data_IF_387818100654
#
_entry.id   IF_387818100654
#
_cell.length_a   1.000
_cell.length_b   1.000
_cell.length_c   1.000
_cell.angle_alpha   90.00
_cell.angle_beta   90.00
_cell.angle_gamma   90.00
#
_symmetry.space_group_name_H-M   'P 1'
#
loop_
_entity.id
_entity.type
_entity.pdbx_description
1 polymer ?
#
# COMPACT_ATOMS: atom_id res chain seq x y z
N UNK A 1 -32.64 -21.08 -8.92
CA UNK A 1 -31.22 -20.88 -7.98
C UNK A 1 -31.05 -21.37 -6.79
N UNK A 2 -30.05 -22.50 -6.27
CA UNK A 2 -29.81 -23.47 -5.00
C UNK A 2 -28.52 -22.66 -4.27
N UNK A 3 -28.11 -21.57 -4.84
CA UNK A 3 -26.37 -21.53 -4.52
C UNK A 3 -26.28 -19.88 -4.42
N UNK A 4 -26.51 -19.36 -2.98
CA UNK A 4 -25.75 -18.04 -2.36
C UNK A 4 -24.37 -17.19 -3.01
N UNK A 5 -24.62 -16.44 -3.42
CA UNK A 5 -23.04 -15.19 -3.63
C UNK A 5 -22.68 -14.17 -2.82
N UNK A 6 -21.78 -13.74 -2.09
CA UNK A 6 -20.84 -13.27 -1.13
C UNK A 6 -20.29 -12.05 -2.47
N UNK A 7 -21.09 -10.46 -2.70
CA UNK A 7 -20.23 -9.59 -2.94
C UNK A 7 -19.75 -8.58 -2.43
N UNK A 8 -18.89 -8.05 -3.36
CA UNK A 8 -17.75 -7.20 -2.73
C UNK A 8 -18.46 -5.80 -3.31
N UNK A 9 -18.67 -4.37 -2.48
CA UNK A 9 -19.39 -2.79 -2.22
C UNK A 9 -17.89 -2.04 -2.59
N UNK A 10 -18.38 -1.25 -3.20
CA UNK A 10 -16.99 -0.02 -3.05
C UNK A 10 -16.96 0.69 -1.72
N UNK A 11 -17.79 0.57 -0.94
CA UNK A 11 -17.78 1.12 0.44
C UNK A 11 -17.63 0.07 1.37
N UNK A 12 -16.56 -1.15 1.38
CA UNK A 12 -16.25 -1.68 1.89
C UNK A 12 -16.82 -3.28 2.73
N UNK A 13 -18.13 -2.83 2.43
CA UNK A 13 -19.25 -3.64 2.84
C UNK A 13 -19.57 -5.40 2.20
N UNK A 14 -19.85 -6.09 2.69
CA UNK A 14 -20.67 -7.59 1.88
C UNK A 14 -21.83 -7.37 1.39
N UNK A 15 -22.34 -7.53 0.14
CA UNK A 15 -23.45 -7.88 0.00
C UNK A 15 -24.16 -9.43 -0.21
N UNK A 16 -24.18 -10.18 0.92
CA UNK A 16 -24.67 -11.59 0.54
C UNK A 16 -26.04 -11.66 0.00
N UNK A 17 -25.82 -12.38 -0.93
CA UNK A 17 -27.32 -12.69 -1.86
C UNK A 17 -27.65 -14.40 -1.35
N UNK A 18 -28.94 -14.51 -0.79
CA UNK A 18 -29.11 -15.86 0.10
C UNK A 18 -30.89 -16.40 -0.25
N UNK A 19 -30.73 -17.12 -1.07
CA UNK A 19 -31.83 -17.81 -1.30
C UNK A 19 -32.45 -18.65 -0.06
N UNK A 20 -33.85 -18.08 0.85
CA UNK A 20 -34.65 -17.94 1.52
C UNK A 20 -36.10 -18.48 1.46
N UNK A 21 -36.29 -19.21 2.24
CA UNK A 21 -37.81 -19.63 2.76
C UNK A 21 -38.25 -18.28 2.85
N UNK A 22 -39.15 -17.30 2.45
CA UNK A 22 -39.53 -16.08 3.53
C UNK A 22 -41.19 -16.59 3.96
N UNK A 23 -41.18 -15.88 4.85
CA UNK A 23 -42.72 -16.10 5.78
C UNK A 23 -43.97 -15.09 5.24
N UNK A 24 -43.83 -14.10 4.41
CA UNK A 24 -44.48 -13.01 3.92
C UNK A 24 -45.75 -14.07 2.96
N UNK A 25 -45.53 -15.07 2.07
CA UNK A 25 -46.34 -16.10 1.21
C UNK A 25 -47.12 -17.28 2.14
N UNK A 26 -47.92 -17.19 2.96
CA UNK A 26 -48.72 -18.18 4.01
C UNK A 26 -48.77 -19.59 2.62
N UNK A 27 -48.98 -18.93 1.84
CA UNK A 27 -49.91 -19.71 0.68
C UNK A 27 -48.81 -20.90 -0.68
N UNK A 28 -47.85 -20.31 -0.81
CA UNK A 28 -46.58 -20.58 -1.78
C UNK A 28 -45.26 -20.45 -1.01
N UNK A 29 -44.81 -21.37 -1.13
CA UNK A 29 -42.93 -21.61 -0.74
C UNK A 29 -42.33 -21.28 -1.95
N UNK A 30 -42.58 -19.79 -1.96
CA UNK A 30 -41.42 -19.11 -2.94
C UNK A 30 -39.66 -18.89 -2.23
N UNK A 31 -38.94 -19.61 -2.98
CA UNK A 31 -37.67 -19.24 -2.52
C UNK A 31 -37.40 -17.92 -3.09
N UNK A 32 -37.36 -17.24 -2.03
CA UNK A 32 -36.90 -15.49 -2.36
C UNK A 32 -35.22 -15.44 -2.85
N UNK A 33 -34.28 -14.36 -3.34
CA UNK A 33 -33.03 -14.29 -2.81
C UNK A 33 -32.93 -13.33 -2.13
N UNK A 34 -32.80 -13.25 -0.93
CA UNK A 34 -32.17 -12.29 0.09
C UNK A 34 -31.04 -10.83 -0.20
N UNK A 35 -31.08 -10.39 -0.36
CA UNK A 35 -29.61 -9.51 -0.07
C UNK A 35 -29.95 -8.78 1.13
N UNK A 36 -28.29 -9.22 2.31
CA UNK A 36 -27.84 -8.65 3.33
C UNK A 36 -26.85 -7.74 3.12
N UNK A 37 -27.17 -6.50 3.70
CA UNK A 37 -25.55 -6.39 3.97
C UNK A 37 -24.97 -6.18 5.03
N UNK A 38 -23.90 -6.65 5.44
CA UNK A 38 -22.87 -6.83 6.34
C UNK A 38 -21.61 -5.84 6.20
N UNK A 39 -20.91 -5.65 7.38
CA UNK A 39 -19.62 -5.17 7.77
C UNK A 39 -18.97 -6.21 8.44
N UNK A 40 -17.24 -6.31 7.41
CA UNK A 40 -16.52 -7.28 8.33
C UNK A 40 -15.95 -7.41 9.36
N UNK A 41 -15.75 -6.17 10.02
CA UNK A 41 -15.94 -6.53 11.30
C UNK A 41 -17.18 -6.86 12.54
N UNK A 42 -18.19 -6.84 12.12
CA UNK A 42 -19.23 -7.92 12.52
C UNK A 42 -19.03 -9.44 12.78
N UNK A 43 -19.57 -9.77 13.93
CA UNK A 43 -19.53 -11.31 14.28
C UNK A 43 -20.63 -11.98 13.83
N UNK A 44 -20.16 -13.03 13.65
CA UNK A 44 -21.40 -14.07 12.65
C UNK A 44 -22.60 -14.27 13.70
N UNK A 45 -22.63 -13.80 14.87
CA UNK A 45 -23.81 -13.70 15.69
C UNK A 45 -25.08 -12.84 15.27
N UNK A 46 -24.49 -11.72 14.19
CA UNK A 46 -25.38 -10.71 13.98
C UNK A 46 -26.02 -11.33 12.68
N UNK A 47 -25.12 -11.99 11.73
CA UNK A 47 -25.66 -12.43 10.52
C UNK A 47 -26.13 -13.40 10.68
N UNK A 48 -26.38 -14.31 11.84
CA UNK A 48 -27.05 -15.28 12.18
C UNK A 48 -28.73 -14.94 12.60
N UNK A 49 -28.89 -13.72 13.07
CA UNK A 49 -29.48 -12.88 14.17
C UNK A 49 -30.42 -11.98 12.53
N UNK A 50 -30.02 -11.58 11.40
CA UNK A 50 -30.33 -11.28 10.42
C UNK A 50 -30.92 -12.30 9.44
N UNK A 51 -29.99 -13.27 9.33
CA UNK A 51 -30.86 -14.50 8.47
C UNK A 51 -32.34 -15.06 9.44
N UNK A 52 -32.52 -15.20 10.51
CA UNK A 52 -33.15 -15.75 11.70
C UNK A 52 -34.65 -14.65 11.70
N UNK A 53 -34.22 -13.27 11.34
CA UNK A 53 -35.49 -12.45 11.25
C UNK A 53 -36.22 -12.93 9.47
N UNK A 54 -35.33 -13.36 8.79
CA UNK A 54 -35.72 -13.31 7.14
C UNK A 54 -36.83 -14.74 7.19
N UNK A 55 -36.49 -15.80 8.27
CA UNK A 55 -36.95 -17.26 7.92
C UNK A 55 -38.11 -17.30 9.28
N UNK A 56 -38.88 -18.11 8.66
CA UNK A 56 -39.92 -18.47 9.15
C UNK A 56 -39.74 -19.28 10.61
N UNK A 57 -40.18 -19.18 11.44
CA UNK A 57 -39.85 -19.58 12.87
C UNK A 57 -40.49 -21.29 13.29
N UNK A 58 -39.99 -21.84 13.86
CA UNK A 58 -39.98 -23.34 13.35
C UNK A 58 -40.90 -23.86 14.86
N UNK A 59 -42.13 -24.65 14.25
CA UNK A 59 -43.15 -25.04 15.66
C UNK A 59 -42.44 -26.45 16.57
N UNK A 60 -42.03 -26.28 17.69
CA UNK A 60 -41.20 -27.35 18.52
C UNK A 60 -42.39 -28.70 18.66
N UNK A 61 -42.15 -29.82 19.13
CA UNK A 61 -43.10 -31.38 18.89
C UNK A 61 -44.01 -30.67 19.89
N UNK A 62 -43.49 -29.62 21.71
CA UNK A 62 -44.36 -29.30 22.56
C UNK A 62 -44.88 -27.95 22.46
N UNK A 63 -45.70 -27.63 20.98
CA UNK A 63 -46.05 -26.23 20.90
C UNK A 63 -45.44 -25.38 21.07
N UNK A 64 -44.22 -25.04 21.63
CA UNK A 64 -43.74 -23.83 21.61
C UNK A 64 -42.83 -23.12 20.30
N UNK A 65 -43.10 -22.01 19.58
CA UNK A 65 -42.27 -21.34 18.54
C UNK A 65 -40.65 -21.07 18.93
N UNK A 66 -40.02 -21.55 18.66
CA UNK A 66 -38.74 -21.01 18.44
C UNK A 66 -37.88 -20.32 17.12
N UNK A 67 -37.05 -19.63 16.70
CA UNK A 67 -36.20 -19.20 15.91
C UNK A 67 -35.36 -20.22 15.08
N UNK A 68 -35.07 -20.18 14.01
CA UNK A 68 -34.14 -21.29 13.66
C UNK A 68 -32.73 -21.21 13.81
N UNK A 69 -32.11 -22.18 14.34
CA UNK A 69 -30.70 -22.10 14.61
C UNK A 69 -29.83 -21.42 13.22
N UNK A 70 -28.83 -21.12 12.72
CA UNK A 70 -28.34 -20.91 11.28
C UNK A 70 -26.94 -21.27 11.97
N UNK A 71 -26.12 -22.44 11.54
CA UNK A 71 -24.79 -22.43 11.40
C UNK A 71 -23.73 -22.14 10.87
N UNK A 72 -22.37 -21.31 10.39
CA UNK A 72 -22.00 -21.26 9.28
C UNK A 72 -21.21 -22.25 9.26
N UNK A 73 -20.32 -22.92 8.16
CA UNK A 73 -19.38 -24.26 7.99
C UNK A 73 -18.34 -23.90 6.74
N UNK A 74 -16.94 -23.91 6.97
CA UNK A 74 -16.57 -23.84 6.32
C UNK A 74 -15.25 -24.92 6.13
N UNK A 75 -14.59 -25.24 4.90
CA UNK A 75 -14.10 -26.39 4.58
C UNK A 75 -12.37 -26.03 5.15
N UNK A 76 -12.15 -26.56 6.13
CA UNK A 76 -10.98 -26.71 6.83
C UNK A 76 -10.09 -27.50 5.83
N UNK A 77 -8.93 -26.76 5.38
CA UNK A 77 -7.77 -27.08 4.54
C UNK A 77 -6.37 -27.67 5.39
N UNK A 78 -6.12 -28.85 5.53
CA UNK A 78 -5.23 -29.36 6.75
C UNK A 78 -3.92 -28.58 6.65
N UNK A 79 -3.51 -27.91 5.65
CA UNK A 79 -1.56 -28.10 5.13
C UNK A 79 -1.18 -26.42 5.77
N UNK A 80 -1.82 -25.79 6.33
CA UNK A 80 -1.33 -24.77 7.01
C UNK A 80 -2.00 -23.97 8.35
N UNK A 81 -1.66 -23.75 9.42
CA UNK A 81 -1.84 -23.41 10.81
C UNK A 81 -2.72 -21.57 10.69
N UNK A 82 -3.30 -21.13 11.04
CA UNK A 82 -3.71 -20.30 11.14
C UNK A 82 -2.72 -19.32 11.78
N UNK A 83 -1.95 -18.71 11.32
CA UNK A 83 -0.93 -17.66 11.60
C UNK A 83 -1.74 -16.00 12.20
N UNK A 84 -1.49 -15.92 13.58
CA UNK A 84 -1.66 -14.59 14.36
C UNK A 84 -1.16 -13.55 13.05
N UNK A 85 -2.12 -12.47 13.15
CA UNK A 85 -1.84 -11.45 12.02
C UNK A 85 -0.46 -11.14 12.49
N UNK A 86 0.52 -11.05 11.36
CA UNK A 86 2.18 -10.23 11.79
C UNK A 86 1.59 -9.04 12.28
N UNK A 87 1.85 -8.41 13.44
CA UNK A 87 1.88 -7.07 13.77
C UNK A 87 2.69 -6.52 13.38
N UNK A 88 2.27 -5.59 11.86
CA UNK A 88 3.50 -5.15 11.36
C UNK A 88 3.73 -4.28 11.94
N UNK A 89 4.21 -4.12 13.07
CA UNK A 89 5.10 -2.72 13.80
C UNK A 89 5.97 -2.23 12.84
N UNK A 90 5.18 -0.99 12.62
CA UNK A 90 6.43 0.15 11.98
C UNK A 90 7.57 0.86 12.55
N UNK A 91 8.63 -0.50 12.83
CA UNK A 91 10.09 -0.51 13.86
C UNK A 91 11.24 0.51 13.00
N UNK A 92 11.61 1.98 13.26
CA UNK A 92 12.45 2.19 12.41
C UNK A 92 12.86 1.33 12.17
N UNK A 93 13.93 1.57 10.52
CA UNK A 93 15.16 0.94 9.82
C UNK A 93 16.37 0.61 11.02
N UNK A 94 16.72 1.08 11.65
CA UNK A 94 17.90 0.76 12.64
C UNK A 94 17.43 -0.52 13.03
N UNK A 95 16.50 -1.13 13.75
CA UNK A 95 16.24 -2.23 14.53
C UNK A 95 16.41 -3.24 13.57
N UNK A 96 15.83 -3.40 11.91
CA UNK A 96 15.90 -4.52 11.16
C UNK A 96 17.74 -4.75 10.82
N UNK A 97 18.59 -3.68 11.02
CA UNK A 97 19.97 -3.76 10.56
C UNK A 97 20.73 -4.91 11.96
N UNK A 98 20.37 -4.47 12.90
CA UNK A 98 20.57 -5.34 14.36
C UNK A 98 20.51 -6.68 14.20
N UNK A 99 19.36 -7.18 13.60
CA UNK A 99 18.67 -8.64 13.70
C UNK A 99 19.29 -9.06 12.35
N UNK A 100 19.93 -8.58 10.83
CA UNK A 100 20.78 -9.20 10.03
C UNK A 100 21.96 -9.76 10.53
N UNK A 101 22.64 -8.88 11.37
CA UNK A 101 23.76 -9.18 11.73
C UNK A 101 24.07 -10.51 12.65
N UNK A 102 23.03 -11.17 13.35
CA UNK A 102 22.89 -12.72 13.92
C UNK A 102 22.17 -13.45 13.33
N UNK A 103 21.86 -13.51 12.04
CA UNK A 103 21.16 -14.62 11.46
C UNK A 103 21.36 -14.79 10.12
N UNK A 104 22.54 -15.27 9.57
CA UNK A 104 22.42 -15.51 8.16
C UNK A 104 21.30 -16.27 7.46
N UNK A 105 20.27 -15.75 7.09
CA UNK A 105 19.37 -16.80 6.38
C UNK A 105 20.06 -16.66 5.03
N UNK A 106 20.51 -18.25 4.74
CA UNK A 106 20.57 -18.55 2.91
C UNK A 106 19.41 -18.48 2.11
N UNK A 107 19.29 -17.70 1.30
CA UNK A 107 18.31 -18.10 -0.02
C UNK A 107 18.58 -19.57 -1.13
N UNK A 108 17.92 -20.34 0.01
CA UNK A 108 18.47 -21.75 -0.30
C UNK A 108 17.25 -22.78 -0.36
N UNK A 109 16.52 -23.02 -1.50
CA UNK A 109 15.68 -24.63 -1.41
C UNK A 109 15.81 -25.65 -0.18
N UNK A 110 15.20 -25.52 0.77
CA UNK A 110 15.20 -26.21 1.84
C UNK A 110 13.90 -26.30 2.88
N UNK A 111 12.68 -27.31 2.83
CA UNK A 111 12.17 -27.42 4.21
C UNK A 111 12.69 -27.71 4.95
N UNK A 112 12.46 -26.66 6.06
CA UNK A 112 12.79 -26.96 7.76
C UNK A 112 11.71 -27.77 7.97
N UNK A 113 11.54 -29.50 8.59
CA UNK A 113 10.77 -29.71 9.27
C UNK A 113 10.03 -28.61 10.36
N UNK A 114 8.87 -28.82 10.80
CA UNK A 114 8.55 -27.61 11.91
C UNK A 114 9.06 -28.02 13.30
N UNK A 115 9.65 -27.56 14.00
CA UNK A 115 10.12 -27.34 15.09
C UNK A 115 8.88 -27.43 15.93
N UNK A 116 9.15 -28.41 17.21
CA UNK A 116 7.99 -28.83 18.54
C UNK A 116 7.49 -27.56 19.38
N UNK A 117 7.64 -26.00 18.60
CA UNK A 117 7.40 -24.91 19.31
C UNK A 117 6.34 -24.39 18.64
N UNK A 118 5.34 -24.94 18.34
CA UNK A 118 4.22 -24.19 17.63
C UNK A 118 3.04 -25.23 18.38
N UNK A 119 2.80 -24.17 19.24
CA UNK A 119 1.30 -24.18 20.39
C UNK A 119 0.51 -24.38 20.02
N UNK A 120 0.07 -25.12 18.55
CA UNK A 120 -1.27 -25.71 18.26
C UNK A 120 -1.06 -26.85 17.50
N UNK A 121 -0.28 -27.42 17.91
CA UNK A 121 0.10 -28.50 17.17
C UNK A 121 -0.25 -30.07 17.52
N UNK A 122 -0.35 -30.10 19.10
CA UNK A 122 -0.68 -31.04 20.16
C UNK A 122 -2.15 -31.34 20.12
N UNK A 123 -2.64 -30.86 19.22
CA UNK A 123 -4.63 -31.50 19.31
C UNK A 123 -4.87 -32.44 18.34
N UNK A 124 -3.73 -32.66 16.86
CA UNK A 124 -3.72 -32.97 15.97
C UNK A 124 -2.62 -34.81 15.87
N UNK A 125 -2.86 -35.10 16.99
CA UNK A 125 -2.65 -36.77 16.62
C UNK A 125 -3.93 -37.39 16.42
N UNK A 126 -4.26 -37.96 15.03
CA UNK A 126 -5.00 -38.58 14.68
C UNK A 126 -3.74 -40.20 13.88
N UNK A 127 -4.57 -41.24 14.53
CA UNK A 127 -3.87 -42.32 13.90
C UNK A 127 -3.79 -42.57 12.65
N UNK A 128 -2.62 -42.68 12.37
CA UNK A 128 -2.52 -42.95 10.78
C UNK A 128 -3.05 -44.66 10.39
N UNK A 129 -4.13 -44.56 9.97
CA UNK A 129 -4.62 -45.58 8.89
C UNK A 129 -6.13 -45.37 8.67
N UNK A 130 -6.58 -44.51 8.04
CA UNK A 130 -7.91 -45.12 6.89
C UNK A 130 -7.96 -43.89 5.73
N UNK A 131 -7.09 -44.39 4.51
CA UNK A 131 -7.88 -44.31 3.25
C UNK A 131 -7.71 -42.49 2.93
N UNK A 132 -6.80 -42.48 1.84
CA UNK A 132 -6.50 -40.76 1.51
C UNK A 132 -7.42 -40.95 0.19
N UNK A 133 -9.16 -40.75 0.92
CA UNK A 133 -9.79 -39.67 -0.08
C UNK A 133 -9.34 -37.81 0.71
N UNK A 134 -8.99 -37.05 -0.04
CA UNK A 134 -9.09 -35.91 0.92
C UNK A 134 -10.55 -35.56 1.27
N UNK A 135 -10.43 -35.78 2.30
CA UNK A 135 -11.75 -35.69 3.09
C UNK A 135 -12.15 -33.74 3.33
N UNK A 136 -12.82 -33.52 2.95
CA UNK A 136 -12.99 -31.95 2.72
C UNK A 136 -14.08 -32.07 4.11
N UNK A 137 -13.26 -31.47 5.31
CA UNK A 137 -13.54 -31.83 6.42
C UNK A 137 -13.85 -30.16 6.77
N UNK A 138 -15.94 -30.46 6.92
CA UNK A 138 -16.46 -29.25 6.98
C UNK A 138 -16.54 -28.84 8.83
N UNK A 139 -15.72 -27.98 8.61
CA UNK A 139 -16.16 -27.11 10.21
C UNK A 139 -16.94 -26.57 10.69
N UNK A 140 -17.85 -26.80 11.95
CA UNK A 140 -18.73 -25.42 12.55
C UNK A 140 -17.89 -24.30 12.73
N UNK A 141 -18.39 -22.86 12.40
CA UNK A 141 -17.41 -21.67 13.12
C UNK A 141 -18.50 -21.06 14.17
N UNK A 142 -17.21 -20.39 15.38
CA UNK A 142 -17.85 -19.87 16.32
C UNK A 142 -18.55 -18.80 15.56
N UNK A 143 -19.98 -18.13 16.84
CA UNK A 143 -20.62 -17.37 16.58
C UNK A 143 -20.23 -16.11 16.87
N UNK A 144 -18.62 -15.97 17.64
CA UNK A 144 -18.56 -15.16 17.76
C UNK A 144 -17.29 -14.27 16.92
N UNK A 145 -17.06 -14.81 16.19
CA UNK A 145 -15.91 -14.96 15.58
C UNK A 145 -16.25 -13.85 14.31
N UNK A 146 -15.13 -12.74 13.85
CA UNK A 146 -15.54 -11.56 12.76
C UNK A 146 -15.96 -12.30 11.33
N UNK A 147 -17.21 -11.65 10.85
CA UNK A 147 -17.64 -12.08 9.00
C UNK A 147 -16.12 -11.76 8.17
N UNK A 148 -15.28 -11.04 8.58
CA UNK A 148 -13.62 -10.96 7.54
C UNK A 148 -12.99 -11.82 8.09
N UNK A 149 -12.80 -12.32 9.15
CA UNK A 149 -11.79 -13.61 9.15
C UNK A 149 -12.80 -14.99 8.88
N UNK A 150 -13.71 -15.16 8.95
CA UNK A 150 -14.47 -16.38 8.70
C UNK A 150 -14.79 -16.58 7.00
N UNK A 151 -14.29 -15.51 6.50
CA UNK A 151 -14.55 -15.02 4.93
C UNK A 151 -13.17 -15.07 4.35
N UNK A 152 -12.10 -14.85 5.23
CA UNK A 152 -10.67 -15.23 4.87
C UNK A 152 -10.81 -16.69 4.75
N UNK A 153 -10.38 -17.79 5.45
CA UNK A 153 -10.42 -18.89 5.48
C UNK A 153 -11.29 -19.59 4.51
N UNK A 154 -12.64 -19.23 4.23
CA UNK A 154 -13.45 -19.36 3.50
C UNK A 154 -13.29 -19.47 2.00
N UNK A 155 -12.41 -18.07 1.92
CA UNK A 155 -11.61 -17.90 0.45
C UNK A 155 -10.87 -18.67 0.09
N UNK A 156 -10.46 -19.31 0.49
CA UNK A 156 -9.75 -20.52 0.47
C UNK A 156 -10.34 -21.56 -0.51
N UNK A 157 -11.50 -22.03 -0.07
CA UNK A 157 -12.11 -23.02 -0.48
C UNK A 157 -12.77 -22.39 -1.95
N UNK A 158 -13.27 -21.31 -1.68
CA UNK A 158 -14.00 -20.40 -2.80
C UNK A 158 -15.55 -20.49 -2.32
N UNK A 159 -15.90 -21.63 -1.13
CA UNK A 159 -17.08 -21.47 -1.08
C UNK A 159 -17.22 -22.23 0.70
N UNK A 160 -18.22 -21.65 1.22
CA UNK A 160 -18.74 -21.96 2.66
C UNK A 160 -20.31 -22.27 2.58
N UNK A 161 -21.00 -23.12 3.50
CA UNK A 161 -22.23 -23.73 3.62
C UNK A 161 -22.48 -22.86 4.77
N UNK A 162 -24.00 -22.05 4.41
CA UNK A 162 -25.24 -21.87 5.83
C UNK A 162 -25.83 -22.99 5.97
N UNK A 163 -26.17 -23.46 6.79
CA UNK A 163 -27.12 -24.55 7.57
C UNK A 163 -27.89 -24.10 8.67
N UNK A 164 -29.39 -23.78 7.88
CA UNK A 164 -30.62 -23.47 8.33
C UNK A 164 -31.51 -24.63 8.89
N UNK A 165 -31.47 -24.31 10.21
CA UNK A 165 -32.56 -25.69 11.07
C UNK A 165 -33.90 -24.96 10.41
N UNK A 166 -34.35 -26.44 10.11
CA UNK A 166 -36.06 -26.39 9.62
C UNK A 166 -36.68 -25.92 8.49
N UNK A 167 -35.57 -26.25 7.55
CA UNK A 167 -35.84 -25.19 6.18
C UNK A 167 -36.03 -26.99 5.03
N UNK A 168 -36.99 -26.77 4.10
CA UNK A 168 -37.28 -27.46 3.31
C UNK A 168 -36.02 -28.31 2.91
N UNK A 169 -35.99 -30.27 2.71
CA UNK A 169 -35.21 -30.63 2.21
C UNK A 169 -34.87 -30.77 0.65
N UNK A 170 -33.44 -29.69 0.76
CA UNK A 170 -32.57 -29.46 -0.47
C UNK A 170 -32.19 -27.88 -0.37
N UNK A 171 -32.90 -27.21 0.79
CA UNK A 171 -32.37 -25.86 1.27
C UNK A 171 -31.68 -25.80 3.08
N UNK A 172 -31.69 -26.70 3.44
CA UNK A 172 -31.07 -27.34 4.65
C UNK A 172 -29.55 -26.95 4.77
N UNK A 173 -28.77 -26.93 3.53
CA UNK A 173 -27.49 -26.31 3.23
C UNK A 173 -27.60 -25.61 1.96
N UNK A 174 -27.34 -24.55 2.37
CA UNK A 174 -26.80 -23.40 1.28
C UNK A 174 -25.59 -23.25 1.07
N UNK A 175 -25.27 -23.65 -0.29
CA UNK A 175 -23.73 -23.04 -0.50
C UNK A 175 -23.51 -21.46 -1.05
N UNK A 176 -22.67 -20.60 -0.64
CA UNK A 176 -22.22 -19.85 -1.06
C UNK A 176 -21.16 -19.32 -1.29
N UNK A 177 -21.14 -19.01 -2.59
CA UNK A 177 -19.78 -18.46 -3.19
C UNK A 177 -19.26 -17.48 -2.45
N UNK A 178 -18.01 -17.55 -2.24
CA UNK A 178 -16.57 -16.29 -1.82
C UNK A 178 -16.09 -15.74 -2.49
N UNK A 179 -16.14 -14.43 -2.83
CA UNK A 179 -15.19 -13.29 -4.17
C UNK A 179 -14.11 -14.30 -3.67
N UNK A 180 -13.84 -14.07 -4.91
CA UNK A 180 -11.83 -14.34 -4.96
C UNK A 180 -11.31 -12.89 -4.46
N UNK A 181 -9.96 -13.10 -4.47
CA UNK A 181 -9.30 -11.91 -4.07
C UNK A 181 -9.07 -10.85 -5.20
N UNK A 182 -9.35 -10.98 -6.87
CA UNK A 182 -9.27 -9.70 -7.74
C UNK A 182 -10.72 -9.56 -7.92
N UNK A 183 -11.52 -9.73 -7.46
CA UNK A 183 -13.27 -9.53 -7.46
C UNK A 183 -13.25 -8.46 -6.25
N UNK A 184 -12.48 -8.80 -5.09
CA UNK A 184 -12.78 -8.19 -3.73
C UNK A 184 -11.81 -6.87 -4.02
N UNK A 185 -10.88 -6.84 -4.73
CA UNK A 185 -9.48 -5.56 -4.68
C UNK A 185 -10.30 -4.95 -6.77
N UNK A 186 -11.19 -5.33 -6.89
CA UNK A 186 -11.33 -4.77 -8.19
C UNK A 186 -11.88 -3.37 -8.26
N UNK A 187 -12.92 -2.56 -7.47
CA UNK A 187 -13.02 -1.49 -7.21
C UNK A 187 -11.61 -0.60 -6.92
N UNK A 188 -11.04 -1.01 -5.93
CA UNK A 188 -9.47 -0.41 -5.18
C UNK A 188 -8.72 -0.22 -6.43
N UNK A 189 -8.05 -1.08 -7.38
CA UNK A 189 -7.71 -1.79 -8.22
C UNK A 189 -7.90 -0.21 -9.43
N UNK A 190 -9.22 -0.26 -9.92
CA UNK A 190 -9.76 0.60 -10.62
C UNK A 190 -9.81 2.02 -10.27
N UNK A 191 -9.66 2.02 -9.20
CA UNK A 191 -9.37 3.44 -8.41
C UNK A 191 -8.12 4.00 -8.35
N UNK A 192 -6.91 2.70 -7.92
CA UNK A 192 -5.57 2.95 -7.98
C UNK A 192 -5.21 3.69 -9.81
N UNK A 193 -6.09 2.88 -10.42
CA UNK A 193 -5.30 3.26 -11.64
C UNK A 193 -5.70 4.17 -12.64
N UNK A 194 -6.76 4.98 -11.86
CA UNK A 194 -8.05 6.51 -12.46
C UNK A 194 -6.40 7.64 -11.53
N UNK A 195 -6.31 7.33 -10.38
CA UNK A 195 -5.26 8.39 -9.49
C UNK A 195 -3.71 7.68 -10.12
N UNK A 196 -3.61 6.66 -10.41
CA UNK A 196 -1.73 6.35 -11.08
C UNK A 196 -1.77 7.37 -12.55
N UNK A 197 -2.94 7.16 -13.16
CA UNK A 197 -3.08 7.91 -14.40
C UNK A 197 -3.21 9.35 -14.51
N UNK A 198 -3.74 10.28 -13.48
CA UNK A 198 -3.55 11.50 -12.51
C UNK A 198 -2.04 11.82 -12.49
N UNK A 199 -1.55 11.30 -11.56
CA UNK A 199 -0.17 11.26 -11.15
C UNK A 199 0.79 11.05 -12.19
N UNK A 200 0.83 10.21 -13.45
CA UNK A 200 1.40 10.15 -14.50
C UNK A 200 1.00 11.79 -15.59
N UNK A 201 -0.03 12.71 -15.37
CA UNK A 201 -0.12 13.29 -16.19
C UNK A 201 0.70 14.55 -15.39
N UNK A 202 0.30 14.88 -14.20
CA UNK A 202 0.82 15.66 -13.53
C UNK A 202 2.81 15.24 -13.38
N UNK A 203 3.06 14.05 -13.29
CA UNK A 203 4.80 13.85 -13.56
C UNK A 203 5.34 13.99 -14.40
N UNK A 204 4.65 14.30 -15.56
CA UNK A 204 5.39 14.54 -17.31
C UNK A 204 5.50 15.88 -17.10
N UNK A 205 4.70 16.59 -17.09
CA UNK A 205 4.56 18.22 -16.81
C UNK A 205 5.82 18.81 -15.37
N UNK A 206 6.28 17.59 -14.39
CA UNK A 206 6.90 18.10 -13.85
C UNK A 206 8.13 18.01 -14.04
N UNK A 207 8.58 16.58 -14.56
CA UNK A 207 9.61 15.93 -15.53
C UNK A 207 10.67 17.43 -16.14
N UNK A 208 9.47 17.76 -17.29
CA UNK A 208 9.83 18.78 -18.34
C UNK A 208 9.96 20.21 -17.18
N UNK A 209 9.73 20.88 -16.75
CA UNK A 209 9.97 21.64 -15.81
C UNK A 209 11.04 21.46 -14.92
N UNK A 210 11.44 20.58 -14.39
CA UNK A 210 12.37 19.89 -13.98
C UNK A 210 13.62 20.35 -15.07
N UNK A 211 13.56 19.11 -16.02
CA UNK A 211 14.53 19.67 -17.03
C UNK A 211 14.78 21.50 -17.69
N UNK A 212 14.03 22.25 -17.64
CA UNK A 212 14.35 23.46 -18.16
C UNK A 212 15.01 24.13 -16.91
N UNK A 213 14.81 24.04 -15.67
CA UNK A 213 15.25 24.16 -14.52
C UNK A 213 16.93 23.98 -14.55
N UNK A 214 17.05 22.64 -14.79
CA UNK A 214 18.52 22.13 -14.70
C UNK A 214 19.53 22.80 -15.87
N UNK A 215 18.64 22.60 -17.22
CA UNK A 215 19.19 23.80 -18.51
C UNK A 215 20.23 25.22 -17.99
N UNK A 216 19.00 25.51 -17.10
CA UNK A 216 18.96 27.10 -16.59
C UNK A 216 20.31 27.09 -15.55
N UNK A 217 20.36 26.20 -14.87
CA UNK A 217 21.56 26.48 -14.10
C UNK A 217 23.31 25.83 -14.41
N UNK A 218 22.78 25.30 -15.93
CA UNK A 218 23.77 24.51 -16.29
C UNK A 218 24.27 25.86 -17.00
N UNK A 219 23.43 26.82 -17.83
CA UNK A 219 23.95 27.87 -18.49
C UNK A 219 24.99 28.48 -17.65
N UNK A 220 24.02 29.31 -16.17
CA UNK A 220 24.66 30.54 -15.56
C UNK A 220 26.05 29.43 -14.98
N UNK A 221 26.69 28.07 -15.09
CA UNK A 221 27.40 27.90 -14.25
C UNK A 221 28.34 27.44 -15.91
N UNK A 222 27.89 27.25 -16.81
CA UNK A 222 29.08 27.37 -18.11
C UNK A 222 29.35 29.18 -18.55
N UNK A 223 28.39 30.16 -18.22
CA UNK A 223 28.89 31.79 -17.82
C UNK A 223 29.46 32.01 -16.79
N UNK A 224 29.80 31.59 -15.67
CA UNK A 224 30.38 31.55 -14.17
C UNK A 224 31.57 31.27 -15.17
N UNK A 225 31.99 29.60 -15.95
CA UNK A 225 33.34 29.41 -16.14
C UNK A 225 33.90 30.40 -17.43
N UNK A 226 33.04 30.73 -18.11
CA UNK A 226 33.08 31.92 -19.49
C UNK A 226 34.34 33.12 -19.06
N UNK A 227 33.47 33.30 -17.47
CA UNK A 227 34.12 34.63 -17.27
C UNK A 227 35.45 34.39 -16.41
N UNK A 228 35.63 33.84 -15.45
CA UNK A 228 36.42 32.67 -15.18
C UNK A 228 37.98 32.53 -16.00
N UNK A 229 37.74 31.73 -17.15
CA UNK A 229 38.40 31.68 -18.50
C UNK A 229 39.18 33.07 -19.43
N UNK A 230 38.27 33.83 -19.25
CA UNK A 230 38.63 35.48 -20.00
C UNK A 230 39.51 36.12 -19.01
N UNK A 231 38.90 36.09 -17.54
CA UNK A 231 39.72 36.71 -16.18
C UNK A 231 41.24 36.07 -16.82
N UNK A 232 41.45 35.01 -16.51
CA UNK A 232 43.00 33.88 -16.59
C UNK A 232 43.61 34.56 -17.65
N UNK A 233 42.88 34.62 -18.69
CA UNK A 233 43.47 34.68 -20.54
C UNK A 233 43.60 36.48 -20.47
N UNK A 234 42.92 37.30 -19.91
CA UNK A 234 43.51 38.76 -19.81
C UNK A 234 44.60 38.88 -18.81
N UNK A 235 44.95 37.79 -17.37
CA UNK A 235 46.19 38.51 -17.19
C UNK A 235 46.97 37.51 -17.50
N UNK A 236 46.84 36.65 -18.49
CA UNK A 236 48.21 36.27 -19.24
C UNK A 236 48.89 36.86 -19.68
N UNK A 237 47.50 37.63 -20.81
CA UNK A 237 48.05 38.64 -21.95
C UNK A 237 48.81 40.24 -21.09
N UNK A 238 48.19 40.13 -20.22
CA UNK A 238 48.73 41.32 -19.62
C UNK A 238 50.51 41.27 -18.78
N UNK A 239 50.32 40.21 -18.37
CA UNK A 239 51.74 39.70 -17.36
C UNK A 239 52.64 39.63 -19.06
N UNK A 240 52.70 38.70 -20.03
CA UNK A 240 53.48 38.16 -20.58
C UNK A 240 53.38 38.82 -22.26
N UNK A 241 52.51 39.69 -22.51
CA UNK A 241 52.37 40.33 -24.13
C UNK A 241 52.58 41.92 -23.69
N UNK A 242 52.45 42.87 -22.21
CA UNK A 242 52.51 43.69 -22.46
C UNK A 242 53.77 44.20 -21.21
N UNK A 243 53.99 45.66 -21.71
CA UNK A 243 55.25 46.11 -21.03
C UNK A 243 54.82 46.55 -19.26
N UNK A 244 53.27 45.92 -18.73
CA UNK A 244 52.94 45.88 -17.36
C UNK A 244 53.74 44.98 -16.08
N UNK A 245 54.79 43.55 -16.82
CA UNK A 245 55.08 42.66 -16.37
C UNK A 245 54.55 42.08 -15.16
N UNK A 246 55.35 41.57 -14.56
CA UNK A 246 54.53 40.35 -13.39
C UNK A 246 54.62 41.83 -12.03
N UNK A 247 55.32 42.35 -11.86
CA UNK A 247 55.23 43.50 -10.44
C UNK A 247 53.78 43.98 -10.40
N UNK A 248 53.60 44.79 -11.74
CA UNK A 248 52.14 45.47 -11.69
C UNK A 248 51.08 44.34 -11.44
N UNK A 249 50.97 43.01 -11.90
CA UNK A 249 50.25 42.56 -12.07
C UNK A 249 49.34 41.62 -10.61
N UNK A 250 50.77 41.21 -9.67
CA UNK A 250 50.63 40.99 -8.66
C UNK A 250 49.31 41.27 -7.55
N UNK A 251 49.94 42.55 -7.47
CA UNK A 251 48.76 43.28 -6.20
C UNK A 251 46.93 43.73 -6.97
N UNK A 252 47.25 43.50 -8.13
CA UNK A 252 45.74 43.59 -8.74
C UNK A 252 45.20 42.15 -8.51
N UNK A 253 46.08 41.12 -8.81
CA UNK A 253 45.28 39.74 -8.76
C UNK A 253 44.82 39.71 -7.21
N UNK A 254 45.57 40.29 -5.90
CA UNK A 254 45.44 40.27 -4.73
C UNK A 254 44.39 41.11 -4.58
N UNK A 255 44.23 41.77 -4.75
CA UNK A 255 43.04 42.87 -4.00
C UNK A 255 41.78 42.16 -5.33
N UNK A 256 41.74 42.00 -6.45
CA UNK A 256 40.70 41.04 -7.48
C UNK A 256 40.15 39.24 -6.29
N UNK A 257 41.09 38.80 -6.15
CA UNK A 257 40.97 37.35 -5.49
C UNK A 257 40.23 38.15 -3.44
N UNK A 258 40.63 39.02 -3.16
CA UNK A 258 39.96 39.22 -1.49
C UNK A 258 38.55 40.38 -2.27
N UNK A 259 38.60 40.76 -3.28
CA UNK A 259 37.22 41.63 -3.34
C UNK A 259 36.34 40.32 -3.89
N UNK A 260 36.43 39.54 -4.92
CA UNK A 260 36.01 38.00 -5.09
C UNK A 260 35.12 37.54 -3.63
N UNK A 261 36.26 37.19 -2.87
CA UNK A 261 36.09 36.86 -2.07
C UNK A 261 35.06 37.44 -0.95
N UNK A 262 35.17 39.13 -0.65
CA UNK A 262 34.26 39.53 -0.12
C UNK A 262 32.61 39.61 -0.78
N UNK A 263 32.73 39.28 -2.32
CA UNK A 263 31.52 39.09 -2.86
C UNK A 263 30.49 38.26 -2.37
N UNK A 264 31.77 37.11 -2.28
CA UNK A 264 31.11 35.54 -1.98
C UNK A 264 30.98 35.98 -0.68
N UNK A 265 30.86 36.22 -0.14
CA UNK A 265 30.74 36.48 1.88
C UNK A 265 29.48 37.38 1.86
N UNK A 266 29.46 38.69 1.06
CA UNK A 266 28.07 39.34 1.26
C UNK A 266 27.04 38.49 0.75
N UNK A 267 27.14 37.54 -0.62
CA UNK A 267 25.93 37.01 -1.11
C UNK A 267 25.91 35.89 0.30
N UNK A 268 26.61 34.96 1.05
CA UNK A 268 26.44 34.35 1.51
C UNK A 268 25.67 34.68 2.52
N UNK A 269 26.09 36.06 3.53
CA UNK A 269 25.53 36.93 4.22
C UNK A 269 24.05 36.96 3.87
N UNK A 270 23.46 37.64 2.55
CA UNK A 270 22.56 37.83 2.19
C UNK A 270 21.40 36.44 1.64
N UNK A 271 21.81 35.52 1.72
CA UNK A 271 21.58 34.00 2.02
C UNK A 271 20.85 33.52 2.72
N UNK A 272 21.80 34.06 4.49
CA UNK A 272 21.74 33.02 5.76
C UNK A 272 20.52 33.00 5.93
N UNK A 273 20.10 31.50 6.07
CA UNK A 273 20.52 30.56 7.82
C UNK A 273 20.24 29.25 6.75
N UNK A 274 21.35 28.24 7.36
CA UNK A 274 21.13 27.04 6.94
C UNK A 274 21.19 26.78 5.76
N UNK A 275 22.40 26.77 4.92
CA UNK A 275 23.01 26.28 3.86
C UNK A 275 23.93 25.11 4.25
N UNK A 276 24.18 23.96 3.68
CA UNK A 276 24.52 22.93 3.33
C UNK A 276 25.32 23.33 2.48
N UNK A 277 26.79 22.79 2.16
CA UNK A 277 26.94 23.04 0.53
C UNK A 277 26.10 22.74 -0.91
N UNK A 278 25.84 21.55 -0.14
CA UNK A 278 24.57 20.81 -1.47
C UNK A 278 23.02 22.19 -1.50
N UNK A 279 23.05 22.36 -0.41
CA UNK A 279 21.47 22.89 -1.05
C UNK A 279 21.72 24.45 -1.69
N UNK A 280 23.06 25.06 -1.86
CA UNK A 280 22.91 26.41 -2.04
C UNK A 280 22.44 26.15 -3.84
N UNK A 281 22.85 25.55 -4.72
CA UNK A 281 22.82 25.41 -6.24
C UNK A 281 21.52 25.27 -6.05
N UNK A 282 20.41 24.42 -5.39
CA UNK A 282 19.55 23.10 -5.12
C UNK A 282 18.69 24.68 -4.73
N UNK A 283 18.31 25.65 -4.18
CA UNK A 283 17.85 26.60 -3.50
C UNK A 283 17.33 27.50 -4.87
N UNK A 284 18.30 27.93 -5.52
CA UNK A 284 18.53 28.31 -7.00
C UNK A 284 17.65 27.85 -8.32
N UNK A 285 17.64 26.36 -7.79
CA UNK A 285 16.65 25.51 -9.15
C UNK A 285 15.24 25.41 -8.39
N UNK A 286 15.27 25.12 -7.00
CA UNK A 286 14.06 25.03 -6.09
C UNK A 286 13.36 26.50 -6.60
N UNK A 287 13.96 27.38 -6.40
CA UNK A 287 12.97 28.76 -6.55
C UNK A 287 12.52 28.96 -7.97
N UNK A 288 13.35 28.44 -9.28
CA UNK A 288 12.95 28.32 -10.45
C UNK A 288 12.45 27.48 -10.81
N UNK A 289 12.33 26.17 -10.25
CA UNK A 289 11.13 25.20 -10.59
C UNK A 289 9.90 25.57 -9.80
N UNK A 290 9.57 26.16 -8.83
CA UNK A 290 8.59 26.77 -7.96
C UNK A 290 8.13 27.70 -8.62
N UNK A 291 8.63 28.88 -9.59
CA UNK A 291 8.24 29.27 -10.79
C UNK A 291 7.46 28.40 -11.90
N UNK A 292 8.35 27.94 -12.44
CA UNK A 292 7.62 27.12 -13.50
C UNK A 292 6.45 26.24 -13.30
N UNK A 293 6.60 25.85 -12.11
CA UNK A 293 4.97 25.07 -11.72
C UNK A 293 4.34 26.21 -11.30
N UNK A 294 4.15 27.28 -11.14
CA UNK A 294 2.54 28.09 -11.11
C UNK A 294 2.97 28.64 -12.37
N UNK A 295 3.91 28.90 -13.34
CA UNK A 295 3.36 29.68 -14.78
C UNK A 295 3.02 28.19 -15.35
N UNK A 296 3.31 26.70 -15.42
CA UNK A 296 2.54 25.80 -15.76
C UNK A 296 1.17 25.45 -15.09
N UNK A 297 0.60 26.05 -13.97
CA UNK A 297 -0.15 25.61 -13.36
C UNK A 297 -0.35 24.25 -12.67
N UNK A 298 1.14 23.44 -12.18
CA UNK A 298 1.03 22.53 -11.17
C UNK A 298 0.68 22.91 -10.24
N UNK A 299 -0.57 21.75 -9.02
CA UNK A 299 -0.60 22.36 -7.96
C UNK A 299 0.12 21.43 -7.43
N UNK A 300 1.19 21.55 -6.68
CA UNK A 300 1.53 20.97 -5.76
C UNK A 300 1.08 20.02 -4.88
N UNK A 301 -0.47 20.73 -4.12
CA UNK A 301 -0.69 20.05 -2.73
C UNK A 301 -1.92 19.17 -3.33
N UNK A 302 -2.23 19.17 -4.65
CA UNK A 302 -2.92 18.09 -5.59
C UNK A 302 -1.97 16.81 -5.32
N UNK A 303 -0.78 17.38 -6.27
CA UNK A 303 0.12 16.01 -6.11
C UNK A 303 0.56 15.27 -4.73
N UNK A 304 0.57 16.12 -4.07
CA UNK A 304 0.91 15.21 -2.74
C UNK A 304 -0.77 14.26 -2.33
N UNK A 305 -1.60 14.82 -2.35
CA UNK A 305 -2.76 14.43 -1.81
C UNK A 305 -2.92 13.34 -2.50
N UNK A 306 -2.73 13.47 -4.19
CA UNK A 306 -3.20 12.15 -4.60
C UNK A 306 -2.15 10.90 -4.70
N UNK A 307 -0.71 11.31 -3.92
CA UNK A 307 0.08 10.20 -4.05
C UNK A 307 -0.38 9.77 -2.42
N UNK A 308 -0.64 10.20 -1.18
CA UNK A 308 -1.10 10.06 -0.16
C UNK A 308 -2.30 8.76 -0.38
N UNK A 309 -2.81 9.43 -0.93
CA UNK A 309 -4.50 8.62 -1.32
C UNK A 309 -3.79 7.36 -2.34
N UNK A 310 -3.17 7.55 -3.21
CA UNK A 310 -2.54 6.41 -4.13
C UNK A 310 -1.84 5.57 -3.06
N UNK A 311 -1.04 5.36 -2.22
CA UNK A 311 -0.34 4.84 -1.13
C UNK A 311 -1.26 4.46 -0.23
N UNK A 312 -2.00 4.91 0.09
CA UNK A 312 -3.11 4.54 1.47
C UNK A 312 -4.05 3.39 0.86
N UNK A 313 -4.49 3.34 -0.81
CA UNK A 313 -5.03 2.57 -1.59
C UNK A 313 -4.01 1.25 -1.61
N UNK A 314 -2.86 1.11 -1.97
CA UNK A 314 -1.56 0.23 -1.95
C UNK A 314 -1.61 -0.67 -1.17
N UNK A 315 -1.57 -0.15 0.17
CA UNK A 315 -1.71 -0.60 1.81
C UNK A 315 -2.73 -1.69 2.37
N UNK A 316 -3.96 -0.58 1.40
CA UNK A 316 -4.90 -1.73 1.84
C UNK A 316 -5.29 -3.04 0.92
N UNK A 317 -4.92 -2.83 -0.59
CA UNK A 317 -5.00 -4.06 -1.31
C UNK A 317 -3.76 -4.82 -1.07
N UNK A 318 -3.01 -4.77 -0.24
CA UNK A 318 -1.61 -5.36 0.23
C UNK A 318 -1.96 -6.36 1.24
N UNK A 319 -2.63 -5.47 2.44
CA UNK A 319 -3.42 -6.03 3.26
C UNK A 319 -4.39 -7.12 2.76
N UNK A 320 -5.14 -7.01 2.05
CA UNK A 320 -5.99 -7.84 1.36
C UNK A 320 -5.71 -8.98 0.80
N UNK A 321 -4.37 -8.51 -0.01
CA UNK A 321 -3.58 -9.76 -0.77
C UNK A 321 -3.03 -10.87 0.40
N UNK A 322 -2.60 -10.29 1.65
CA UNK A 322 -1.62 -11.18 2.68
C UNK A 322 -2.79 -11.56 3.45
N UNK A 323 -4.23 -11.11 3.57
CA UNK A 323 -5.34 -12.13 4.18
C UNK A 323 -5.75 -13.21 3.15
N UNK A 324 -5.75 -13.33 2.05
CA UNK A 324 -5.70 -14.53 1.06
C UNK A 324 -4.77 -15.25 0.81
N UNK A 325 -3.31 -14.75 1.31
CA UNK A 325 -2.16 -15.66 1.10
C UNK A 325 -1.76 -15.40 -0.55
N UNK A 326 -2.22 -14.32 -0.80
CA UNK A 326 -1.67 -13.98 -2.47
C UNK A 326 -0.66 -13.04 -2.37
N UNK A 327 0.49 -13.06 -3.39
CA UNK A 327 1.63 -11.98 -3.72
C UNK A 327 0.70 -11.15 -4.81
N UNK A 328 0.80 -9.94 -4.54
CA UNK A 328 0.44 -9.16 -5.17
C UNK A 328 1.29 -8.18 -6.07
N UNK A 329 1.54 -8.10 -7.56
CA UNK A 329 2.61 -7.69 -7.63
C UNK A 329 1.62 -6.05 -8.21
N UNK A 330 2.13 -4.99 -7.65
CA UNK A 330 1.63 -3.77 -8.53
C UNK A 330 1.72 -3.09 -9.70
N UNK A 331 3.26 -4.04 -10.53
CA UNK A 331 3.40 -3.33 -11.63
C UNK A 331 2.20 -4.21 -12.82
N UNK A 332 1.98 -5.32 -12.87
CA UNK A 332 0.64 -5.73 -13.51
C UNK A 332 -0.57 -4.94 -13.84
N UNK A 333 -0.87 -4.12 -12.09
CA UNK A 333 -1.63 -3.22 -12.38
C UNK A 333 -2.01 -1.71 -12.73
N UNK A 334 -0.56 -1.33 -12.35
CA UNK A 334 -0.10 -0.24 -12.65
C UNK A 334 -0.14 0.45 -14.33
N UNK A 335 0.80 -0.65 -15.16
CA UNK A 335 1.13 -0.89 -16.49
C UNK A 335 2.17 0.37 -17.21
N UNK A 336 2.40 1.57 -15.89
CA UNK A 336 3.36 2.39 -16.45
C UNK A 336 4.88 2.69 -15.17
N UNK A 337 5.85 2.36 -15.87
CA UNK A 337 7.21 2.55 -15.20
C UNK A 337 7.62 3.97 -14.94
N UNK A 338 7.05 5.28 -15.54
CA UNK A 338 6.80 6.48 -14.88
C UNK A 338 6.21 6.56 -13.54
N UNK A 339 5.36 5.97 -13.18
CA UNK A 339 4.58 5.96 -11.87
C UNK A 339 5.09 5.55 -10.91
N UNK A 340 5.80 4.12 -11.07
CA UNK A 340 6.69 3.94 -10.09
C UNK A 340 8.33 4.61 -9.68
N UNK A 341 8.67 4.86 -11.02
CA UNK A 341 10.13 5.77 -11.17
C UNK A 341 9.31 7.48 -10.02
N UNK A 342 8.46 7.91 -10.33
CA UNK A 342 7.72 9.21 -9.60
C UNK A 342 8.12 8.89 -8.23
N UNK A 343 7.20 7.98 -7.86
CA UNK A 343 7.12 7.50 -6.57
C UNK A 343 8.48 6.80 -5.89
N UNK A 344 9.05 6.34 -6.40
CA UNK A 344 10.35 6.24 -5.78
C UNK A 344 11.09 7.21 -5.80
N UNK A 345 11.10 8.61 -6.60
CA UNK A 345 11.76 9.57 -6.40
C UNK A 345 11.29 10.34 -5.02
N UNK A 346 10.19 10.56 -4.47
CA UNK A 346 8.82 11.17 -3.81
C UNK A 346 9.40 10.25 -2.26
N UNK A 347 9.39 8.73 -2.34
CA UNK A 347 10.36 7.81 -1.37
C UNK A 347 11.57 8.28 -0.79
N UNK A 348 12.53 8.46 -2.05
CA UNK A 348 13.88 8.55 -1.36
C UNK A 348 13.71 10.32 -0.71
N UNK A 349 13.15 11.54 -1.07
CA UNK A 349 12.81 12.61 -1.21
C UNK A 349 12.35 12.95 0.29
N UNK A 350 11.41 12.16 1.01
CA UNK A 350 10.69 11.79 1.93
C UNK A 350 11.59 11.18 3.07
N UNK A 351 11.83 10.16 3.20
CA UNK A 351 13.51 9.82 3.60
C UNK A 351 14.55 10.25 3.70
N UNK A 352 15.07 11.08 2.83
CA UNK A 352 16.23 11.90 2.58
C UNK A 352 16.30 12.77 3.71
N UNK A 353 15.21 13.73 3.70
CA UNK A 353 14.49 15.06 4.61
C UNK A 353 14.07 14.29 6.25
N UNK A 354 14.32 12.66 6.42
CA UNK A 354 13.74 12.67 7.63
C UNK A 354 15.42 11.94 8.15
N UNK A 355 16.09 11.51 7.34
CA UNK A 355 17.71 11.20 7.81
C UNK A 355 18.04 12.30 8.22
N UNK A 356 17.68 13.74 7.44
CA UNK A 356 18.94 14.82 7.60
C UNK A 356 18.16 15.57 9.11
N UNK A 357 16.79 15.02 9.30
CA UNK A 357 16.37 16.14 10.45
C UNK A 357 16.64 14.91 11.74
N UNK A 358 16.82 13.39 11.63
CA UNK A 358 17.35 12.98 12.61
C UNK A 358 18.68 13.46 13.42
N UNK A 359 19.77 13.57 12.43
CA UNK A 359 21.18 14.03 12.43
C UNK A 359 21.17 15.18 13.40
N UNK A 360 20.22 16.43 13.12
CA UNK A 360 20.23 17.72 13.50
C UNK A 360 19.74 17.91 15.26
N UNK A 361 19.46 16.52 15.84
CA UNK A 361 18.81 16.25 16.76
C UNK A 361 19.85 15.92 18.39
N UNK A 362 20.82 15.33 18.03
CA UNK A 362 21.67 14.45 18.68
C UNK A 362 23.18 15.68 19.00
N UNK A 363 23.02 16.90 18.76
CA UNK A 363 24.71 17.85 19.37
C UNK A 363 24.24 18.90 20.25
#
# INVERSE_FOLDING_TARGET
MTKGKLLTTPSRLFKLLIPLSTAYHREHKDIEPIAILVHPQQPLSHLERLIQSEVPPIKTSDGQTRSPTVSFIAMQIEDHPIRPRKAVYEGTGAEVHQLDELGRIDDGKGKRPPTEDDTYTYLRRTEPGQNESMEQQFVRWSQSTEIGDFIRDAARAREFIVSVEGAPAGLHQIRVAVPSFDERTYFLRMRLRKISGRIQGIAEIKHECDALAHRGAQRVAVGGFGILALWWYLVYKLTFETELGWDTMEPVTYLASLSTLMGGYLWFLYHNREISYRSALDFTINARQKKLYQDKGVDLHLWESLIDEGNTLRKEIKSIAAEYDVEWDEMQDERDERVTEALKQERTQKNGSKRDRDEEGDD
#
